data_IF_381597365669
#
_entry.id   IF_381597365669
#
_cell.length_a   1.000
_cell.length_b   1.000
_cell.length_c   1.000
_cell.angle_alpha   90.00
_cell.angle_beta   90.00
_cell.angle_gamma   90.00
#
_symmetry.space_group_name_H-M   'P 1'
#
loop_
_entity.id
_entity.type
_entity.pdbx_description
1 polymer ?
#
# COMPACT_ATOMS: atom_id res chain seq x y z
N UNK A 1 -24.44 -1.05 -11.34
CA UNK A 1 -23.76 -0.15 -11.92
C UNK A 1 -22.41 -0.34 -12.06
N UNK A 2 -21.42 -0.55 -13.63
CA UNK A 2 -20.63 -1.67 -13.73
C UNK A 2 -19.55 0.08 -13.26
N UNK A 3 -18.50 0.26 -12.91
CA UNK A 3 -17.27 0.58 -12.51
C UNK A 3 -16.76 0.84 -13.99
N UNK A 4 -17.54 1.63 -15.08
CA UNK A 4 -15.87 2.16 -16.06
C UNK A 4 -14.50 1.81 -15.44
N UNK A 5 -13.73 1.02 -15.92
CA UNK A 5 -12.36 0.86 -15.10
C UNK A 5 -11.48 2.14 -15.36
N UNK A 6 -10.90 2.46 -14.20
CA UNK A 6 -9.71 3.31 -14.54
C UNK A 6 -8.66 3.26 -15.45
N UNK A 7 -8.66 1.82 -15.41
CA UNK A 7 -7.38 1.13 -16.79
C UNK A 7 -7.97 0.56 -17.37
N UNK A 8 -7.41 0.28 -18.63
CA UNK A 8 -8.12 -0.21 -19.72
C UNK A 8 -7.83 -2.05 -19.70
N UNK A 9 -8.17 -3.03 -20.68
CA UNK A 9 -7.63 -4.29 -20.71
C UNK A 9 -6.50 -4.49 -20.69
N UNK A 10 -5.48 -3.85 -21.72
CA UNK A 10 -4.18 -4.04 -21.50
C UNK A 10 -3.24 -3.42 -20.23
N UNK A 11 -3.45 -2.14 -20.19
CA UNK A 11 -3.18 -1.71 -18.56
C UNK A 11 -3.27 -2.79 -17.52
N UNK A 12 -4.55 -3.28 -17.24
CA UNK A 12 -4.42 -4.56 -16.28
C UNK A 12 -4.08 -5.89 -16.86
N UNK A 13 -3.66 -6.02 -17.96
CA UNK A 13 -2.75 -7.64 -18.28
C UNK A 13 -1.34 -7.13 -18.22
N UNK A 14 -0.85 -6.15 -18.62
CA UNK A 14 0.26 -5.52 -18.03
C UNK A 14 0.57 -5.61 -17.04
N UNK A 15 0.10 -5.04 -15.79
CA UNK A 15 -0.05 -4.91 -14.55
C UNK A 15 -0.01 -6.09 -14.12
N UNK A 16 -0.71 -7.43 -14.59
CA UNK A 16 -0.90 -8.78 -14.21
C UNK A 16 0.67 -9.64 -14.64
N UNK A 17 1.20 -9.10 -15.97
CA UNK A 17 1.95 -9.69 -16.53
C UNK A 17 3.15 -9.56 -15.30
N UNK A 18 3.46 -8.11 -15.02
CA UNK A 18 4.86 -7.75 -14.11
C UNK A 18 4.83 -7.51 -12.61
N UNK A 19 3.36 -8.15 -12.17
CA UNK A 19 3.04 -9.13 -10.69
C UNK A 19 3.33 -10.28 -10.89
N UNK A 20 3.50 -11.24 -12.07
CA UNK A 20 3.63 -12.12 -12.16
C UNK A 20 5.28 -12.92 -12.26
N UNK A 21 6.00 -12.07 -12.38
CA UNK A 21 7.23 -12.05 -12.61
C UNK A 21 7.90 -12.40 -11.04
N UNK A 22 9.27 -12.23 -11.35
CA UNK A 22 9.73 -13.01 -10.22
C UNK A 22 9.55 -12.01 -8.64
N UNK A 23 9.09 -12.49 -7.42
CA UNK A 23 9.26 -11.49 -6.61
C UNK A 23 9.95 -12.19 -4.92
N UNK A 24 11.10 -11.10 -4.55
CA UNK A 24 12.10 -11.64 -3.54
C UNK A 24 12.15 -10.54 -2.43
N UNK A 25 12.43 -11.42 -0.88
CA UNK A 25 12.25 -10.49 0.33
C UNK A 25 14.43 -9.78 0.30
N UNK A 26 14.68 -8.83 0.19
CA UNK A 26 15.65 -7.89 0.11
C UNK A 26 16.28 -7.93 1.23
N UNK A 27 15.62 -7.19 2.13
CA UNK A 27 15.80 -6.69 3.36
C UNK A 27 14.99 -6.36 4.38
N UNK A 28 15.06 -6.44 5.92
CA UNK A 28 14.02 -5.90 6.81
C UNK A 28 15.15 -4.60 7.54
N UNK A 29 14.71 -3.54 7.67
CA UNK A 29 15.90 -2.34 8.38
C UNK A 29 14.89 -2.16 9.41
N UNK A 30 16.07 -2.02 10.34
CA UNK A 30 15.74 -1.38 11.91
C UNK A 30 16.05 0.24 12.23
N UNK A 31 16.27 0.70 10.93
CA UNK A 31 17.18 2.46 11.35
C UNK A 31 17.30 2.90 9.88
N UNK A 32 17.26 4.11 9.83
CA UNK A 32 17.18 4.75 8.49
C UNK A 32 18.41 4.46 7.69
N UNK A 33 19.85 4.48 8.15
CA UNK A 33 21.05 3.95 8.34
C UNK A 33 21.14 2.95 7.03
N UNK A 34 20.12 1.63 7.78
CA UNK A 34 20.04 0.17 7.24
C UNK A 34 19.29 0.50 6.22
N UNK A 35 18.66 1.30 5.44
CA UNK A 35 17.62 1.46 4.19
C UNK A 35 18.93 0.97 2.85
N UNK A 36 18.20 0.32 2.19
CA UNK A 36 18.63 0.12 0.86
C UNK A 36 19.16 1.50 -0.18
N UNK A 37 19.73 1.78 -1.11
CA UNK A 37 20.15 2.79 -1.88
C UNK A 37 18.49 3.15 -2.66
N UNK A 38 18.69 4.30 -2.86
CA UNK A 38 17.09 4.91 -3.35
C UNK A 38 17.28 4.67 -4.77
N UNK A 39 17.43 3.52 -5.20
CA UNK A 39 17.56 3.41 -6.80
C UNK A 39 16.77 3.36 -7.61
N UNK A 40 15.42 2.71 -7.13
CA UNK A 40 14.49 2.11 -8.01
C UNK A 40 13.12 2.72 -6.97
N UNK A 41 12.19 2.64 -7.95
CA UNK A 41 10.34 3.36 -7.54
C UNK A 41 10.04 2.62 -6.40
N UNK A 42 9.21 2.84 -5.02
CA UNK A 42 9.60 2.24 -4.26
C UNK A 42 7.76 2.51 -3.73
N UNK A 43 6.84 1.30 -3.57
CA UNK A 43 5.43 1.65 -2.71
C UNK A 43 5.57 0.95 -1.35
N UNK A 44 4.66 2.26 -0.71
CA UNK A 44 4.70 1.62 0.85
C UNK A 44 3.42 1.28 1.02
N UNK A 45 3.65 -0.17 1.67
CA UNK A 45 2.03 -0.20 2.88
C UNK A 45 2.08 -0.34 4.11
N UNK A 46 1.31 0.62 4.66
CA UNK A 46 0.79 0.87 6.11
C UNK A 46 -0.39 0.35 6.37
N UNK A 47 -0.79 0.01 7.55
CA UNK A 47 -2.09 -0.75 7.90
C UNK A 47 -1.97 -0.73 9.85
N UNK A 48 -3.03 -1.26 10.23
CA UNK A 48 -3.30 -1.60 11.79
C UNK A 48 -2.93 -2.80 11.60
N UNK A 49 -2.15 -3.55 13.03
CA UNK A 49 -2.02 -5.05 12.54
C UNK A 49 -3.31 -5.60 12.10
N UNK A 50 -3.32 -6.82 11.54
CA UNK A 50 -4.42 -8.07 11.38
C UNK A 50 -5.19 -6.89 9.88
N UNK A 51 -4.86 -5.87 9.76
CA UNK A 51 -5.44 -5.46 8.29
C UNK A 51 -5.73 -6.11 7.46
N UNK A 52 -4.51 -6.80 6.66
CA UNK A 52 -4.34 -7.89 5.93
C UNK A 52 -2.88 -7.49 4.82
N UNK A 53 -2.19 -6.59 5.66
CA UNK A 53 -0.97 -5.80 4.55
C UNK A 53 -0.34 -6.77 3.89
N UNK A 54 -0.11 -7.84 4.66
CA UNK A 54 1.12 -9.28 4.37
C UNK A 54 0.28 -10.28 3.35
N UNK A 55 -1.33 -10.29 3.83
CA UNK A 55 -2.12 -10.86 2.79
C UNK A 55 -1.94 -10.01 1.47
N UNK A 56 -2.07 -9.20 1.42
CA UNK A 56 -2.48 -8.12 0.33
C UNK A 56 -0.97 -7.99 -0.83
N UNK A 57 0.06 -8.15 0.09
CA UNK A 57 1.24 -8.26 -0.62
C UNK A 57 1.77 -9.58 -1.27
N UNK A 58 1.29 -10.46 -0.62
CA UNK A 58 0.92 -12.22 -1.27
C UNK A 58 0.17 -12.00 -2.26
N UNK A 59 -1.02 -11.54 -2.36
CA UNK A 59 -1.82 -11.85 -3.64
C UNK A 59 -1.32 -10.64 -4.54
N UNK A 60 -0.80 -9.78 -4.37
CA UNK A 60 -0.77 -8.95 -5.49
C UNK A 60 0.63 -9.15 -6.15
N UNK A 61 1.50 -10.35 -5.58
CA UNK A 61 2.55 -11.27 -6.13
C UNK A 61 2.70 -12.62 -6.49
N UNK A 62 1.17 -13.10 -6.09
CA UNK A 62 0.98 -14.50 -6.08
C UNK A 62 1.32 -15.55 -5.60
N UNK A 63 2.45 -15.12 -4.32
CA UNK A 63 2.94 -15.70 -3.54
C UNK A 63 2.72 -15.74 -2.27
N UNK A 64 2.84 -17.35 -1.95
CA UNK A 64 1.70 -17.41 -0.67
C UNK A 64 2.62 -17.26 0.96
N UNK A 65 3.91 -16.88 0.69
CA UNK A 65 5.07 -16.84 1.90
C UNK A 65 5.99 -15.74 1.43
N UNK A 66 5.67 -14.71 0.50
CA UNK A 66 6.63 -13.99 0.09
C UNK A 66 6.82 -12.61 1.67
N UNK A 67 5.94 -11.88 1.77
CA UNK A 67 5.33 -11.45 2.97
C UNK A 67 5.05 -12.25 4.07
N UNK A 68 5.60 -12.55 5.09
CA UNK A 68 5.37 -13.24 6.62
C UNK A 68 4.89 -12.14 7.58
N UNK A 69 3.50 -12.87 7.63
CA UNK A 69 2.37 -11.98 9.04
C UNK A 69 3.47 -11.96 10.01
N UNK A 70 4.27 -11.12 10.32
CA UNK A 70 5.11 -11.13 11.92
C UNK A 70 3.92 -10.32 12.81
N UNK A 71 3.34 -10.71 13.71
CA UNK A 71 2.39 -11.04 14.67
C UNK A 71 2.97 -11.24 15.85
N UNK A 72 3.77 -11.94 16.03
CA UNK A 72 4.40 -11.88 17.28
C UNK A 72 4.86 -10.48 18.44
N UNK A 73 4.19 -10.32 19.46
CA UNK A 73 4.51 -9.09 20.15
C UNK A 73 5.85 -9.19 20.75
N UNK A 74 7.09 -8.55 20.47
CA UNK A 74 8.23 -8.83 21.37
C UNK A 74 9.45 -8.65 20.18
N UNK A 75 9.05 -8.93 18.76
CA UNK A 75 10.44 -9.24 17.43
C UNK A 75 10.35 -8.07 17.52
N UNK A 76 11.75 -7.32 17.13
CA UNK A 76 12.21 -6.12 16.09
C UNK A 76 10.94 -5.75 15.23
N UNK A 77 11.02 -4.56 14.51
CA UNK A 77 9.98 -4.03 14.37
C UNK A 77 10.67 -3.56 13.26
N UNK A 78 10.53 -4.03 11.99
CA UNK A 78 11.46 -3.57 10.57
C UNK A 78 10.69 -3.17 9.63
N UNK A 79 11.09 -2.32 8.72
CA UNK A 79 10.64 -1.72 7.31
C UNK A 79 11.30 -2.78 6.50
N UNK A 80 10.35 -3.60 6.03
CA UNK A 80 10.54 -4.89 5.14
C UNK A 80 10.42 -4.81 3.59
N UNK A 81 11.03 -4.81 2.86
CA UNK A 81 12.13 -4.15 1.48
C UNK A 81 11.81 -5.53 0.57
N UNK A 82 10.90 -5.71 -0.53
CA UNK A 82 10.47 -6.75 -1.45
C UNK A 82 11.11 -6.25 -2.70
N UNK A 83 11.48 -7.17 -3.53
CA UNK A 83 11.82 -6.54 -4.99
C UNK A 83 10.49 -7.41 -5.40
N UNK A 84 10.46 -6.60 -6.77
CA UNK A 84 9.69 -7.00 -7.65
C UNK A 84 10.51 -6.73 -9.33
N UNK A 85 10.96 -8.32 -9.81
CA UNK A 85 11.24 -7.99 -11.18
C UNK A 85 12.51 -7.00 -11.36
N UNK A 86 13.41 -6.71 -10.29
CA UNK A 86 14.25 -5.78 -10.03
C UNK A 86 13.61 -3.89 -10.62
N UNK A 87 12.16 -4.18 -11.19
CA UNK A 87 11.80 -2.66 -11.23
C UNK A 87 10.91 -1.89 -9.92
N UNK A 88 10.44 -2.55 -8.94
CA UNK A 88 9.80 -1.96 -8.48
C UNK A 88 10.29 -2.62 -6.80
N UNK A 89 10.44 -1.67 -5.99
CA UNK A 89 10.21 -2.30 -4.46
C UNK A 89 9.04 -1.94 -4.07
N UNK A 90 8.54 -3.41 -3.29
CA UNK A 90 7.09 -3.09 -2.13
C UNK A 90 7.74 -2.92 -0.30
N UNK A 91 7.27 -2.03 -0.20
CA UNK A 91 7.81 -1.88 1.38
C UNK A 91 6.60 -1.88 2.08
N UNK A 92 6.83 -2.80 2.92
CA UNK A 92 5.50 -3.36 4.32
C UNK A 92 6.44 -2.48 5.12
N UNK A 93 5.87 -1.08 5.03
CA UNK A 93 5.36 -0.40 6.83
C UNK A 93 5.39 -1.24 7.82
N UNK A 94 6.02 -0.99 8.84
CA UNK A 94 4.94 -1.99 9.62
C UNK A 94 3.91 -2.14 10.77
N UNK A 95 3.32 -1.97 11.33
CA UNK A 95 2.05 -1.84 11.66
C UNK A 95 1.41 -0.86 12.94
N UNK A 96 0.52 -0.02 13.15
CA UNK A 96 0.17 0.55 14.40
C UNK A 96 -0.92 0.22 14.76
N UNK A 97 -1.03 0.80 15.72
CA UNK A 97 -2.04 0.14 16.94
C UNK A 97 -1.99 -0.66 17.42
N UNK A 98 -1.24 -1.12 18.05
CA UNK A 98 -0.65 -2.36 19.01
C UNK A 98 -1.35 -1.80 20.48
N UNK A 99 -1.93 -2.49 21.54
CA UNK A 99 -2.00 -1.86 22.89
C UNK A 99 -1.04 -2.32 23.53
N UNK A 100 -0.21 -3.48 23.20
CA UNK A 100 0.66 -3.87 23.82
C UNK A 100 2.70 -3.95 24.10
N UNK A 101 2.80 -3.26 23.25
CA UNK A 101 4.04 -2.46 22.95
C UNK A 101 4.87 -1.68 23.92
N UNK A 102 5.86 -1.54 24.13
CA UNK A 102 6.38 -0.28 24.50
C UNK A 102 6.16 0.83 24.71
N UNK A 103 6.14 2.00 25.35
CA UNK A 103 5.88 3.17 24.63
C UNK A 103 7.30 3.63 23.83
N UNK A 104 8.53 3.22 24.54
CA UNK A 104 9.66 3.58 23.72
C UNK A 104 9.89 2.74 22.57
N UNK A 105 9.52 1.42 22.68
CA UNK A 105 9.74 0.58 21.12
C UNK A 105 8.61 1.05 20.24
N UNK A 106 7.67 1.44 20.74
CA UNK A 106 6.31 2.34 19.62
C UNK A 106 7.08 3.55 19.22
N UNK A 107 7.65 4.37 20.06
CA UNK A 107 7.88 5.55 19.11
C UNK A 107 9.56 5.32 18.48
N UNK A 108 10.60 4.43 18.90
CA UNK A 108 11.61 4.29 17.76
C UNK A 108 10.97 4.01 16.59
N UNK A 109 10.18 3.07 16.67
CA UNK A 109 9.29 2.70 15.13
C UNK A 109 8.52 3.41 14.86
N UNK A 110 7.68 4.68 14.87
CA UNK A 110 7.19 5.82 14.31
C UNK A 110 8.01 6.40 14.26
N UNK A 111 9.57 6.89 14.78
CA UNK A 111 10.10 7.42 13.97
C UNK A 111 10.75 6.96 13.11
N UNK A 112 11.51 5.19 12.63
CA UNK A 112 11.74 4.85 11.31
C UNK A 112 11.21 4.89 10.12
N UNK A 113 9.27 4.70 10.54
CA UNK A 113 8.25 4.83 9.54
C UNK A 113 8.40 6.26 9.05
N UNK A 114 8.27 7.30 10.02
CA UNK A 114 8.27 8.41 9.64
C UNK A 114 9.73 9.14 8.63
N UNK A 115 10.61 8.48 9.72
CA UNK A 115 12.18 8.73 8.75
C UNK A 115 12.26 8.58 7.48
N UNK A 116 11.61 7.09 7.43
CA UNK A 116 11.70 6.91 5.86
C UNK A 116 10.86 7.51 4.82
N UNK A 117 9.54 7.84 5.70
CA UNK A 117 8.86 8.83 4.46
C UNK A 117 9.36 10.35 3.93
N UNK A 118 10.43 11.11 4.92
CA UNK A 118 10.38 12.51 5.02
C UNK A 118 11.80 12.25 3.94
N UNK A 119 13.18 10.66 3.92
CA UNK A 119 13.98 10.74 3.28
C UNK A 119 14.05 10.05 2.05
N UNK A 120 12.97 9.41 1.24
CA UNK A 120 12.86 8.47 0.31
C UNK A 120 12.33 9.21 -0.60
N UNK A 121 13.10 9.78 -1.37
CA UNK A 121 13.05 10.20 -2.64
C UNK A 121 12.23 9.09 -4.04
N UNK A 122 12.08 8.13 -4.16
CA UNK A 122 11.89 7.19 -4.64
C UNK A 122 11.12 6.88 -4.56
N UNK A 123 10.12 7.22 -2.75
CA UNK A 123 8.85 6.26 -2.91
C UNK A 123 8.24 7.19 -3.73
N UNK A 124 6.89 6.48 -4.50
CA UNK A 124 5.72 7.06 -5.54
C UNK A 124 4.51 7.47 -4.69
N UNK A 125 4.52 6.19 -3.77
CA UNK A 125 3.08 6.25 -3.53
C UNK A 125 2.85 5.55 -1.65
N UNK A 126 1.95 5.64 -0.94
CA UNK A 126 1.85 4.69 0.30
C UNK A 126 0.45 4.16 0.06
N UNK A 127 0.33 3.50 0.55
CA UNK A 127 -0.92 2.52 0.23
C UNK A 127 -1.58 2.11 2.02
N UNK A 128 -2.27 3.24 2.41
CA UNK A 128 -2.84 3.00 3.71
C UNK A 128 -4.46 1.52 3.62
N UNK A 129 -3.85 0.68 4.35
CA UNK A 129 -4.66 -0.34 4.56
C UNK A 129 -5.48 -0.02 5.71
N UNK A 130 -6.98 -0.21 5.63
CA UNK A 130 -8.06 -0.36 6.41
C UNK A 130 -8.68 -1.38 6.29
N UNK A 131 -9.16 -1.89 7.05
CA UNK A 131 -10.21 -2.87 7.23
C UNK A 131 -11.30 -2.70 7.11
N UNK A 132 -12.39 -2.93 5.82
CA UNK A 132 -13.63 -2.89 5.24
C UNK A 132 -15.18 -2.94 6.29
N UNK A 133 -14.60 -4.19 7.06
CA UNK A 133 -15.71 -4.22 8.18
C UNK A 133 -15.78 -2.78 9.29
N UNK A 134 -14.69 -2.63 9.21
CA UNK A 134 -14.65 -1.55 10.39
C UNK A 134 -14.22 0.29 9.97
N UNK A 135 -14.21 -0.04 9.00
CA UNK A 135 -13.46 1.41 8.15
C UNK A 135 -12.47 2.21 9.15
N UNK A 136 -12.55 3.50 8.56
CA UNK A 136 -11.52 4.34 9.32
C UNK A 136 -12.17 4.81 10.96
N UNK A 137 -10.95 4.49 11.76
CA UNK A 137 -10.87 4.53 13.05
C UNK A 137 -10.03 5.45 12.96
N UNK A 138 -10.01 6.60 14.58
CA UNK A 138 -9.27 7.75 14.96
C UNK A 138 -7.56 7.41 14.92
N UNK A 139 -7.60 6.05 15.56
CA UNK A 139 -6.07 5.66 15.11
C UNK A 139 -5.29 5.69 13.77
N UNK A 140 -6.52 6.08 12.73
CA UNK A 140 -6.15 5.84 11.48
C UNK A 140 -5.87 7.20 10.62
N UNK A 141 -5.98 8.35 11.87
CA UNK A 141 -5.43 10.07 11.81
C UNK A 141 -4.07 9.71 12.21
N UNK A 142 -3.39 9.77 12.57
CA UNK A 142 -2.01 9.77 12.52
C UNK A 142 -0.80 9.49 11.42
N UNK A 143 -0.88 8.02 10.86
CA UNK A 143 -0.53 7.93 10.02
C UNK A 143 -0.67 9.04 8.70
N UNK A 144 -2.06 9.50 8.55
CA UNK A 144 -2.68 9.97 7.41
C UNK A 144 -1.64 11.40 7.86
N UNK A 145 -1.74 12.17 9.41
CA UNK A 145 -1.21 13.20 9.48
C UNK A 145 0.57 13.00 8.83
N UNK A 146 0.87 11.96 9.26
CA UNK A 146 2.83 11.89 8.99
C UNK A 146 2.82 11.84 7.45
N UNK A 147 1.73 11.17 6.44
CA UNK A 147 1.76 11.33 4.83
C UNK A 147 1.78 12.35 4.71
N UNK A 148 0.39 13.20 5.32
CA UNK A 148 0.45 14.52 4.99
C UNK A 148 1.67 15.90 5.26
N UNK A 149 2.27 15.63 6.53
CA UNK A 149 3.38 16.40 6.77
C UNK A 149 4.37 16.03 5.98
N UNK A 150 4.50 14.71 5.43
CA UNK A 150 5.84 14.79 4.40
C UNK A 150 5.77 14.68 3.15
N UNK A 151 4.50 15.10 2.96
CA UNK A 151 4.17 15.65 1.43
C UNK A 151 4.01 14.24 0.45
N UNK A 152 4.26 12.91 1.18
CA UNK A 152 3.67 11.49 0.64
C UNK A 152 2.14 11.30 0.08
N UNK A 153 2.37 11.37 -1.27
CA UNK A 153 0.83 11.19 -1.51
C UNK A 153 0.51 9.20 -1.33
N UNK A 154 -0.51 9.37 -0.96
CA UNK A 154 -1.07 8.28 -0.02
C UNK A 154 -2.51 7.88 -0.55
N UNK A 155 -2.61 6.61 -0.54
CA UNK A 155 -4.30 5.82 -1.21
C UNK A 155 -4.89 5.13 -0.46
N UNK A 156 -5.61 5.29 0.02
CA UNK A 156 -6.62 4.32 0.94
C UNK A 156 -7.38 3.00 0.15
N UNK A 157 -6.61 1.93 0.91
CA UNK A 157 -7.22 0.48 -0.02
C UNK A 157 -8.25 0.26 1.34
N UNK A 158 -9.61 -0.55 1.23
CA UNK A 158 -10.12 -1.10 2.07
C UNK A 158 -10.62 -2.66 2.09
N UNK A 159 -9.67 -3.33 2.73
CA UNK A 159 -9.31 -4.52 2.90
C UNK A 159 -10.44 -5.68 3.66
N UNK A 160 -10.27 -7.06 2.52
CA UNK A 160 -11.47 -7.82 3.35
C UNK A 160 -13.29 -7.00 2.66
N UNK A 161 -12.88 -7.08 1.62
CA UNK A 161 -14.31 -6.30 1.22
C UNK A 161 -15.32 -7.65 1.09
N UNK A 162 -14.70 -9.34 1.24
CA UNK A 162 -15.27 -10.26 0.80
C UNK A 162 -15.93 -10.37 2.35
N UNK A 163 -15.89 -9.57 3.58
CA UNK A 163 -16.79 -10.21 4.21
C UNK A 163 -17.89 -8.77 4.46
N UNK A 164 -18.13 -8.54 3.23
CA UNK A 164 -19.29 -7.31 3.70
C UNK A 164 -19.75 -7.20 2.26
N UNK A 165 -21.16 -7.22 2.54
CA UNK A 165 -22.35 -6.58 1.04
C UNK A 165 -21.85 -6.03 0.04
N UNK A 166 -21.75 -6.31 -1.22
CA UNK A 166 -21.40 -5.22 -2.05
C UNK A 166 -22.16 -3.35 -1.83
N UNK A 167 -23.34 -3.65 -1.81
CA UNK A 167 -23.56 -2.44 -1.71
C UNK A 167 -22.86 -1.14 -0.26
N UNK A 168 -22.76 -2.77 1.01
CA UNK A 168 -22.16 -1.61 1.98
C UNK A 168 -20.55 -1.04 2.13
N UNK A 169 -19.83 -1.66 0.85
CA UNK A 169 -18.61 -1.65 -0.09
C UNK A 169 -18.39 -0.03 -0.32
N UNK A 170 -19.64 -0.06 -1.24
CA UNK A 170 -19.93 1.30 -2.36
C UNK A 170 -20.40 2.19 -1.30
N UNK A 171 -21.16 1.97 -0.48
CA UNK A 171 -21.51 3.35 0.56
C UNK A 171 -20.06 3.39 1.69
N UNK A 172 -19.32 2.71 1.92
CA UNK A 172 -17.99 2.85 2.56
C UNK A 172 -16.47 3.55 1.74
N UNK A 173 -16.65 2.83 0.96
CA UNK A 173 -16.09 3.66 -0.58
C UNK A 173 -16.11 5.41 -0.39
N UNK A 174 -17.30 5.78 -0.63
CA UNK A 174 -17.99 6.96 -0.92
C UNK A 174 -17.59 7.74 0.42
N UNK A 175 -18.31 7.31 1.93
CA UNK A 175 -17.82 8.03 2.83
C UNK A 175 -16.41 7.98 3.35
N UNK A 176 -15.49 6.84 2.62
CA UNK A 176 -14.23 7.19 2.92
C UNK A 176 -13.35 8.08 2.10
N UNK A 177 -14.03 8.39 1.01
CA UNK A 177 -13.24 9.19 -0.13
C UNK A 177 -14.00 10.77 0.43
N UNK A 178 -15.05 10.52 0.88
CA UNK A 178 -15.81 12.02 1.60
C UNK A 178 -14.66 12.60 2.84
N UNK A 179 -14.34 12.02 3.72
CA UNK A 179 -13.73 11.71 5.00
C UNK A 179 -12.25 12.11 4.40
N UNK A 180 -11.35 12.00 3.24
CA UNK A 180 -10.01 12.58 2.94
C UNK A 180 -10.29 13.56 1.96
N UNK A 181 -11.26 14.33 1.74
CA UNK A 181 -11.05 15.69 0.78
C UNK A 181 -10.65 16.25 1.14
N UNK A 182 -9.94 16.95 2.39
CA UNK A 182 -9.72 17.98 2.84
C UNK A 182 -8.35 17.47 2.87
N UNK A 183 -7.56 16.42 2.75
CA UNK A 183 -6.34 15.76 3.33
C UNK A 183 -5.51 16.02 1.99
N UNK A 184 -3.80 17.17 1.96
CA UNK A 184 -3.76 17.38 1.25
C UNK A 184 -2.55 16.38 0.01
N UNK A 185 -2.23 15.42 0.90
CA UNK A 185 -1.40 14.26 0.54
C UNK A 185 -2.06 13.08 -0.11
N UNK A 186 -3.98 12.77 0.28
CA UNK A 186 -4.90 12.16 0.37
C UNK A 186 -4.81 11.70 -1.64
N UNK A 187 -4.82 10.59 -2.32
CA UNK A 187 -5.58 10.32 -3.52
C UNK A 187 -6.80 10.56 -3.35
N UNK A 188 -7.43 10.85 -4.36
CA UNK A 188 -8.66 11.01 -4.44
C UNK A 188 -9.90 9.91 -4.71
N UNK A 189 -9.07 8.70 -4.83
CA UNK A 189 -9.88 7.07 -4.97
C UNK A 189 -9.63 6.58 -3.94
N UNK A 190 -10.35 6.13 -3.49
CA UNK A 190 -10.57 4.38 -2.56
C UNK A 190 -10.57 3.42 -3.43
N UNK A 191 -9.79 2.62 -3.05
CA UNK A 191 -10.22 0.85 -3.80
C UNK A 191 -10.44 0.29 -2.41
N UNK A 192 -11.40 -1.18 -3.17
CA UNK A 192 -11.83 -1.85 -2.10
C UNK A 192 -11.26 -3.37 -2.86
N UNK A 193 -10.34 -4.22 -1.99
CA UNK A 193 -9.88 -5.21 -2.20
C UNK A 193 -10.17 -6.22 -1.43
N UNK A 194 -10.31 -7.52 -2.14
CA UNK A 194 -10.24 -8.72 -0.99
C UNK A 194 -8.78 -10.02 -1.59
N UNK A 195 -7.95 -9.92 -0.79
CA UNK A 195 -6.86 -11.16 -0.75
C UNK A 195 -7.21 -12.47 -1.22
N UNK A 196 -8.45 -12.62 -0.60
CA UNK A 196 -8.99 -14.11 -0.41
C UNK A 196 -9.56 -14.68 -1.72
N UNK A 197 -10.44 -13.05 -2.00
CA UNK A 197 -11.41 -13.70 -3.31
C UNK A 197 -10.78 -12.84 -4.60
N UNK A 198 -10.09 -12.42 -4.21
CA UNK A 198 -8.87 -11.68 -5.62
C UNK A 198 -9.48 -10.42 -5.75
N UNK A 199 -10.87 -9.56 -5.30
CA UNK A 199 -11.26 -9.10 -6.38
C UNK A 199 -10.67 -7.45 -5.49
N UNK A 200 -10.47 -6.29 -6.94
CA UNK A 200 -9.79 -5.31 -6.52
C UNK A 200 -8.06 -5.15 -6.65
N UNK A 201 -7.52 -6.90 -6.74
CA UNK A 201 -5.77 -6.82 -6.79
C UNK A 201 -5.57 -6.54 -8.20
N UNK A 202 -6.44 -6.93 -9.85
CA UNK A 202 -6.03 -6.15 -10.94
C UNK A 202 -5.89 -4.76 -11.05
N UNK A 203 -6.99 -4.29 -10.32
CA UNK A 203 -6.91 -2.73 -10.24
C UNK A 203 -5.74 -2.22 -9.25
N UNK A 204 -5.77 -2.80 -8.12
CA UNK A 204 -4.38 -2.15 -7.53
C UNK A 204 -3.01 -2.47 -7.99
N UNK A 205 -3.06 -3.82 -8.94
CA UNK A 205 -1.63 -3.90 -9.92
C UNK A 205 -1.54 -2.47 -10.66
N UNK A 206 -2.33 -2.54 -11.41
CA UNK A 206 -2.28 -1.71 -12.76
C UNK A 206 -2.22 0.10 -12.20
N UNK A 207 -2.96 0.32 -10.33
CA UNK A 207 -2.64 1.61 -9.51
C UNK A 207 -1.05 1.64 -9.29
N UNK A 208 -0.66 0.64 -9.08
CA UNK A 208 1.15 0.36 -8.87
C UNK A 208 1.68 0.52 -9.89
N UNK A 209 1.52 -0.23 -10.90
CA UNK A 209 2.09 -0.13 -12.02
C UNK A 209 2.07 1.67 -12.35
N UNK A 210 1.17 1.69 -13.02
CA UNK A 210 1.18 3.55 -13.63
C UNK A 210 1.70 4.36 -12.29
N UNK A 211 1.48 4.08 -11.71
CA UNK A 211 2.00 4.98 -9.96
C UNK A 211 4.06 5.00 -9.91
N UNK A 212 4.02 3.86 -10.58
CA UNK A 212 6.14 3.80 -10.57
C UNK A 212 6.04 3.71 -12.17
N UNK A 213 5.25 4.12 -13.28
CA UNK A 213 5.54 4.38 -14.59
C UNK A 213 6.26 3.54 -15.30
N UNK A 214 5.34 1.97 -15.13
CA UNK A 214 5.62 0.65 -15.54
C UNK A 214 4.70 -0.32 -16.44
N UNK A 215 3.65 1.46 -16.66
CA UNK A 215 2.56 0.57 -17.38
C UNK A 215 3.36 0.95 -19.01
N UNK A 216 2.70 0.13 -20.38
CA UNK A 216 3.66 0.99 -21.48
C UNK A 216 2.61 2.17 -21.65
N UNK A 217 3.11 3.11 -22.25
CA UNK A 217 2.54 4.20 -22.89
C UNK A 217 1.71 4.12 -23.55
N UNK A 218 0.49 4.34 -23.64
CA UNK A 218 -0.42 4.56 -25.03
C UNK A 218 -0.04 5.32 -26.08
N UNK A 219 -0.28 4.72 -27.17
CA UNK A 219 0.92 5.74 -28.80
C UNK A 219 0.17 7.20 -28.72
N UNK A 220 -1.11 7.33 -28.11
CA UNK A 220 -1.86 9.05 -28.20
C UNK A 220 -1.07 10.19 -27.26
N UNK A 221 -0.34 9.40 -26.39
CA UNK A 221 0.67 10.55 -25.68
C UNK A 221 1.79 11.08 -26.47
N UNK A 222 2.41 10.64 -27.53
CA UNK A 222 3.54 10.66 -28.43
C UNK A 222 3.03 11.50 -29.30
N UNK A 223 1.55 11.80 -29.61
CA UNK A 223 0.83 12.39 -31.07
C UNK A 223 1.22 14.26 -30.83
N UNK A 224 1.23 14.56 -29.27
CA UNK A 224 1.15 16.05 -29.55
C UNK A 224 2.90 16.83 -28.85
N UNK A 225 3.69 15.68 -29.34
CA UNK A 225 5.18 16.50 -29.58
C UNK A 225 5.73 16.97 -30.49
#
# INVERSE_FOLDING_TARGET
MKTEGTFDEAEIEAARILFARQATFLMGAVSVDGLPPADMPEVAFAGRSNVGKSSLINALVGHKKLARASNEPGRTREVNFFVLDEAIRLVDLPGYGWARASKITTKKFQNLGRDYLRGRVNLKRAYLLIDARHGLKDVDTEPMDAFDKAAVSYQIILTKADKMKPAEVEALVAKTQAAIIKRPAAFPRVLATSSEKGNGIPELRAEIAATCELLPRTPEADAEG
#
